data_IF_597741031086
#
_entry.id   IF_597741031086
#
_cell.length_a   1.000
_cell.length_b   1.000
_cell.length_c   1.000
_cell.angle_alpha   90.00
_cell.angle_beta   90.00
_cell.angle_gamma   90.00
#
_symmetry.space_group_name_H-M   'P 1'
#
loop_
_entity.id
_entity.type
_entity.pdbx_description
1 polymer ?
#
# COMPACT_ATOMS: atom_id res chain seq x y z
N UNK A 1 14.90 -12.73 9.89
CA UNK A 1 13.82 -13.23 8.87
C UNK A 1 12.94 -11.83 8.65
N UNK A 2 13.13 -12.10 7.68
CA UNK A 2 12.19 -11.15 7.31
C UNK A 2 10.60 -11.34 6.95
N UNK A 3 9.89 -11.15 7.42
CA UNK A 3 8.17 -11.73 7.84
C UNK A 3 7.74 -10.24 7.26
N UNK A 4 6.91 -10.79 6.45
CA UNK A 4 5.69 -9.62 6.12
C UNK A 4 4.34 -9.94 6.99
N UNK A 5 3.98 -8.74 7.54
CA UNK A 5 2.78 -8.36 8.68
C UNK A 5 1.68 -8.15 7.96
N UNK A 6 0.31 -8.70 8.08
CA UNK A 6 -0.22 -8.56 7.24
C UNK A 6 -1.71 -8.29 8.34
N UNK A 7 -2.47 -7.25 8.47
CA UNK A 7 -3.74 -7.27 8.55
C UNK A 7 -4.73 -6.08 8.20
N UNK A 8 -5.58 -6.68 9.01
CA UNK A 8 -7.17 -5.91 8.27
C UNK A 8 -8.18 -5.22 9.16
N UNK A 9 -8.16 -4.10 9.51
CA UNK A 9 -9.17 -2.74 9.90
C UNK A 9 -10.93 -3.38 9.04
N UNK A 10 -11.33 -3.50 9.84
CA UNK A 10 -12.91 -3.71 9.64
C UNK A 10 -13.48 -3.01 9.83
N UNK A 11 -14.66 -2.55 8.76
CA UNK A 11 -15.97 -1.45 9.01
C UNK A 11 -15.45 -0.59 7.96
N UNK A 12 -16.16 0.25 7.54
CA UNK A 12 -16.12 1.24 6.36
C UNK A 12 -14.81 2.53 6.64
N UNK A 13 -13.89 2.63 5.61
CA UNK A 13 -12.73 3.34 5.26
C UNK A 13 -13.16 4.78 6.28
N UNK A 14 -12.13 5.18 7.06
CA UNK A 14 -12.54 6.75 7.41
C UNK A 14 -11.14 6.82 6.81
N UNK A 15 -11.04 8.73 6.38
CA UNK A 15 -10.12 9.70 6.61
C UNK A 15 -9.45 10.43 7.41
N UNK A 16 -8.40 10.46 7.15
CA UNK A 16 -7.86 11.39 8.94
C UNK A 16 -8.58 12.94 8.54
N UNK A 17 -9.43 13.09 9.95
CA UNK A 17 -10.12 14.40 10.01
C UNK A 17 -8.81 15.49 10.02
N UNK A 18 -9.15 16.59 9.96
CA UNK A 18 -9.00 17.78 10.18
C UNK A 18 -8.74 18.31 11.57
N UNK A 19 -7.72 18.78 12.13
CA UNK A 19 -7.39 19.00 13.68
C UNK A 19 -8.60 19.99 13.84
N UNK A 20 -9.13 20.56 14.97
CA UNK A 20 -10.23 21.55 15.22
C UNK A 20 -9.92 22.78 16.73
N UNK A 21 -9.45 23.56 15.75
CA UNK A 21 -9.26 24.50 17.07
C UNK A 21 -11.01 24.71 17.94
N UNK A 22 -11.03 24.73 19.10
CA UNK A 22 -11.69 24.91 20.30
C UNK A 22 -11.06 25.45 21.71
N UNK A 23 -12.02 26.19 22.49
CA UNK A 23 -11.80 27.20 23.28
C UNK A 23 -12.22 26.30 24.58
N UNK A 24 -11.26 26.01 25.36
CA UNK A 24 -10.66 25.34 26.62
C UNK A 24 -10.68 26.40 28.19
N UNK A 25 -11.56 26.63 28.95
CA UNK A 25 -11.19 27.66 29.64
C UNK A 25 -10.04 28.63 29.51
N UNK A 26 -10.81 29.76 28.27
CA UNK A 26 -10.39 30.65 27.81
C UNK A 26 -9.33 30.53 26.57
N UNK A 27 -8.50 29.09 26.70
CA UNK A 27 -7.07 28.98 25.62
C UNK A 27 -7.42 28.50 24.58
N UNK A 28 -7.11 28.52 23.40
CA UNK A 28 -6.96 27.92 22.20
C UNK A 28 -6.55 26.70 22.55
N UNK A 29 -7.58 25.58 22.01
CA UNK A 29 -6.85 24.05 22.14
C UNK A 29 -6.77 23.65 20.73
N UNK A 30 -6.19 22.78 20.29
CA UNK A 30 -6.35 21.48 19.61
C UNK A 30 -7.23 20.74 19.65
N UNK A 31 -8.20 20.01 18.59
CA UNK A 31 -9.02 18.42 18.97
C UNK A 31 -8.69 18.08 17.95
N UNK A 32 -8.45 16.62 17.75
CA UNK A 32 -8.14 15.67 16.46
C UNK A 32 -9.87 15.11 17.13
N UNK A 33 -10.95 14.82 15.93
CA UNK A 33 -12.10 14.78 16.05
C UNK A 33 -12.13 13.18 16.27
N UNK A 34 -13.21 12.97 17.08
CA UNK A 34 -13.17 11.86 17.69
C UNK A 34 -12.96 10.76 17.11
N UNK A 35 -13.91 10.51 16.01
CA UNK A 35 -14.07 9.57 15.09
C UNK A 35 -12.58 9.42 14.86
N UNK A 36 -11.82 10.18 14.25
CA UNK A 36 -10.30 10.08 13.68
C UNK A 36 -9.75 8.99 14.94
N UNK A 37 -9.44 9.41 16.44
CA UNK A 37 -8.94 8.55 16.95
C UNK A 37 -9.54 7.33 17.55
N UNK A 38 -10.76 7.42 17.36
CA UNK A 38 -11.43 5.87 17.22
C UNK A 38 -10.74 5.11 16.32
N UNK A 39 -10.75 5.43 15.08
CA UNK A 39 -10.10 4.79 13.55
C UNK A 39 -9.16 4.10 13.39
N UNK A 40 -7.96 5.40 14.23
CA UNK A 40 -6.31 5.37 14.49
C UNK A 40 -6.20 4.09 15.56
N UNK A 41 -7.13 4.14 16.76
CA UNK A 41 -7.14 3.38 17.87
C UNK A 41 -7.37 1.64 17.38
N UNK A 42 -8.14 1.53 16.35
CA UNK A 42 -8.86 -0.12 15.53
C UNK A 42 -7.55 -0.05 15.11
N UNK A 43 -7.34 0.65 14.46
CA UNK A 43 -5.72 0.68 13.45
C UNK A 43 -4.67 0.11 14.09
N UNK A 44 -4.25 0.91 15.20
CA UNK A 44 -3.52 0.20 16.11
C UNK A 44 -3.40 -0.93 16.75
N UNK A 45 -4.43 -1.18 17.44
CA UNK A 45 -5.45 -2.72 18.14
C UNK A 45 -4.49 -3.91 16.67
N UNK A 46 -5.64 -3.55 15.69
CA UNK A 46 -5.35 -4.75 14.39
C UNK A 46 -4.09 -5.00 13.94
N UNK A 47 -3.11 -3.48 13.89
CA UNK A 47 -1.53 -4.26 13.93
C UNK A 47 -0.86 -4.73 14.85
N UNK A 48 -1.23 -4.49 16.22
CA UNK A 48 -0.54 -4.89 17.12
C UNK A 48 -0.95 -6.08 17.59
N UNK A 49 -2.13 -6.86 17.25
CA UNK A 49 -2.37 -8.27 16.78
C UNK A 49 -1.41 -9.14 16.01
N UNK A 50 -1.64 -8.39 15.18
CA UNK A 50 -0.60 -8.59 13.80
C UNK A 50 1.23 -8.73 14.09
N UNK A 51 1.38 -7.58 14.85
CA UNK A 51 2.55 -7.73 15.32
C UNK A 51 3.12 -9.30 16.38
N UNK A 52 1.76 -9.55 16.87
CA UNK A 52 2.02 -10.83 17.41
C UNK A 52 2.95 -10.59 19.36
N UNK A 53 3.81 -9.21 19.31
CA UNK A 53 4.71 -9.58 20.42
C UNK A 53 6.33 -9.22 19.76
N UNK A 54 6.26 -8.88 18.50
CA UNK A 54 7.20 -8.50 17.71
C UNK A 54 7.88 -6.91 18.01
N UNK A 55 9.28 -7.32 18.44
CA UNK A 55 9.54 -5.88 18.22
C UNK A 55 9.13 -4.79 16.63
N UNK A 56 8.95 -3.50 16.94
CA UNK A 56 9.12 -2.54 16.17
C UNK A 56 9.89 -2.47 14.88
N UNK A 57 9.62 -2.66 13.60
CA UNK A 57 10.44 -2.87 12.53
C UNK A 57 11.71 -1.77 13.08
N UNK A 58 12.79 -2.05 12.66
CA UNK A 58 13.66 -0.74 12.37
C UNK A 58 14.05 -0.81 10.92
N UNK A 59 14.40 0.40 10.16
CA UNK A 59 14.88 0.59 9.21
C UNK A 59 13.99 0.94 8.09
N UNK A 60 13.78 0.68 6.85
CA UNK A 60 12.74 1.04 5.94
C UNK A 60 11.82 0.11 5.87
N UNK A 61 10.75 0.53 5.46
CA UNK A 61 9.51 -0.34 5.14
C UNK A 61 9.05 -0.10 3.99
N UNK A 62 8.15 -0.66 3.00
CA UNK A 62 7.04 -0.95 1.92
C UNK A 62 5.85 -0.92 2.98
N UNK A 63 4.63 -0.35 2.34
CA UNK A 63 3.56 -0.31 3.19
C UNK A 63 2.78 -0.90 1.64
N UNK A 64 1.29 -1.52 1.74
CA UNK A 64 1.23 -1.85 1.15
C UNK A 64 -0.43 -1.77 1.39
N UNK A 65 -1.58 -1.08 1.14
CA UNK A 65 -2.69 -0.82 1.38
C UNK A 65 -3.87 -0.59 0.89
N UNK A 66 -4.63 -2.08 0.81
CA UNK A 66 -6.13 -2.47 -0.19
C UNK A 66 -7.08 -1.59 0.85
N UNK A 67 -8.13 -0.67 0.48
CA UNK A 67 -9.08 0.48 0.34
C UNK A 67 -10.51 -0.79 0.16
N UNK A 68 -11.44 -1.24 0.63
CA UNK A 68 -12.57 -1.72 0.59
C UNK A 68 -13.55 -1.00 0.67
N UNK A 69 -14.39 0.09 -0.20
CA UNK A 69 -14.84 0.98 0.82
C UNK A 69 -16.72 0.38 0.31
N UNK A 70 -17.54 0.53 1.39
CA UNK A 70 -19.01 0.36 0.88
C UNK A 70 -19.54 0.71 -0.30
N UNK A 71 -20.64 0.15 -0.84
CA UNK A 71 -21.50 -0.27 -2.03
C UNK A 71 -22.51 0.72 -1.30
N UNK A 72 -23.33 1.62 -1.97
CA UNK A 72 -24.40 2.16 -1.45
C UNK A 72 -25.06 1.16 -1.51
N UNK A 73 -26.08 1.12 -0.31
CA UNK A 73 -27.63 0.63 -0.43
C UNK A 73 -28.27 0.84 -1.01
N UNK A 74 -28.53 1.86 -1.56
CA UNK A 74 -29.50 2.26 -2.67
C UNK A 74 -28.63 2.48 -4.23
N UNK A 75 -28.01 1.18 -4.51
CA UNK A 75 -27.74 1.16 -5.83
C UNK A 75 -28.43 -0.24 -6.50
N UNK A 76 -28.45 -0.12 -7.69
CA UNK A 76 -29.22 -1.20 -8.47
C UNK A 76 -28.63 -2.62 -8.12
N UNK A 77 -29.23 -3.75 -7.97
CA UNK A 77 -27.96 -4.94 -8.38
C UNK A 77 -27.30 -5.09 -9.45
N UNK A 78 -27.70 -4.58 -10.84
CA UNK A 78 -26.76 -4.40 -11.67
C UNK A 78 -25.40 -3.59 -11.45
N UNK A 79 -25.88 -2.31 -10.92
CA UNK A 79 -24.89 -1.16 -10.35
C UNK A 79 -23.74 -2.23 -9.35
N UNK A 80 -24.55 -2.87 -8.01
CA UNK A 80 -23.50 -3.43 -7.37
C UNK A 80 -23.03 -4.78 -7.37
N UNK A 81 -23.28 -5.52 -8.33
CA UNK A 81 -22.64 -6.60 -9.65
C UNK A 81 -21.59 -5.91 -10.00
N UNK A 82 -21.56 -4.86 -11.30
CA UNK A 82 -20.65 -4.07 -11.97
C UNK A 82 -19.95 -3.59 -10.57
N UNK A 83 -20.00 -2.78 -9.42
CA UNK A 83 -19.01 -2.02 -8.67
C UNK A 83 -18.15 -3.22 -7.84
N UNK A 84 -18.43 -4.63 -8.13
CA UNK A 84 -18.07 -5.84 -7.65
C UNK A 84 -17.28 -6.59 -8.47
N UNK A 85 -17.24 -6.38 -9.47
CA UNK A 85 -16.35 -7.02 -10.84
C UNK A 85 -15.38 -6.02 -10.71
N UNK A 86 -15.36 -4.77 -10.12
CA UNK A 86 -14.39 -3.76 -10.90
C UNK A 86 -14.73 -2.91 -11.77
N UNK A 87 -15.72 -2.72 -12.56
CA UNK A 87 -15.87 -2.06 -13.28
C UNK A 87 -16.29 -1.00 -13.10
N UNK A 88 -16.50 -0.21 -11.80
CA UNK A 88 -16.42 1.14 -11.25
C UNK A 88 -15.76 0.86 -9.68
N UNK A 89 -15.36 2.45 -9.81
CA UNK A 89 -14.48 2.40 -8.82
C UNK A 89 -14.64 3.46 -7.99
N UNK A 90 -14.47 3.54 -6.32
CA UNK A 90 -15.17 4.74 -5.62
C UNK A 90 -14.48 5.81 -5.69
N UNK A 91 -15.27 6.90 -6.46
CA UNK A 91 -14.65 8.18 -6.28
C UNK A 91 -15.13 9.45 -5.54
N UNK A 92 -15.77 8.60 -4.08
CA UNK A 92 -16.54 9.40 -3.33
C UNK A 92 -15.50 9.65 -2.04
N UNK A 93 -15.83 10.60 -1.43
CA UNK A 93 -15.19 10.45 0.02
C UNK A 93 -15.53 8.94 1.07
N UNK A 94 -14.39 8.45 1.41
CA UNK A 94 -12.85 9.04 1.89
C UNK A 94 -11.54 9.16 0.66
N UNK A 95 -11.18 10.42 0.89
CA UNK A 95 -10.13 10.77 -0.02
C UNK A 95 -9.13 9.52 0.16
N UNK A 96 -8.62 9.05 -0.74
CA UNK A 96 -7.38 7.88 -0.78
C UNK A 96 -6.14 8.50 0.33
N UNK A 97 -5.36 9.33 -0.20
CA UNK A 97 -4.60 10.21 0.90
C UNK A 97 -4.95 10.01 2.27
N UNK A 98 -6.13 10.67 2.59
CA UNK A 98 -6.82 10.83 3.73
C UNK A 98 -6.26 9.19 5.13
N UNK A 99 -6.89 8.44 3.89
CA UNK A 99 -7.32 7.26 4.61
C UNK A 99 -5.85 6.88 4.90
N UNK A 100 -4.97 6.37 3.77
CA UNK A 100 -3.50 6.31 4.30
C UNK A 100 -3.54 7.21 5.07
N UNK A 101 -3.34 8.45 4.98
CA UNK A 101 -2.96 9.04 6.87
C UNK A 101 -2.96 8.94 8.00
N UNK A 102 -4.31 8.44 7.78
CA UNK A 102 -5.07 7.33 8.99
C UNK A 102 -4.09 6.22 9.67
N UNK A 103 -3.68 5.39 8.23
CA UNK A 103 -3.29 4.19 8.70
C UNK A 103 -1.70 4.02 9.04
N UNK A 104 -1.09 5.47 8.29
CA UNK A 104 0.01 5.23 9.05
C UNK A 104 0.20 5.90 10.23
N UNK A 105 -0.46 6.76 10.33
CA UNK A 105 -0.34 7.39 11.63
C UNK A 105 -0.75 6.26 12.89
N UNK A 106 -2.07 5.39 12.31
CA UNK A 106 -2.22 4.29 13.67
C UNK A 106 -1.13 2.87 13.59
N UNK A 107 -0.04 2.65 12.68
CA UNK A 107 0.53 2.52 12.93
C UNK A 107 2.04 3.18 13.45
N UNK A 108 2.32 4.18 14.02
CA UNK A 108 3.54 4.59 14.65
C UNK A 108 3.22 4.01 15.88
N UNK A 109 4.62 3.73 16.48
CA UNK A 109 4.85 2.86 17.62
C UNK A 109 4.07 1.58 17.96
N UNK A 110 3.59 1.18 17.11
CA UNK A 110 2.98 -0.02 16.83
C UNK A 110 3.73 -1.04 15.68
N UNK A 111 4.25 -0.76 14.86
CA UNK A 111 4.48 -1.39 14.05
C UNK A 111 5.92 -0.94 13.76
N UNK A 112 5.84 0.57 13.77
CA UNK A 112 7.55 0.70 13.19
C UNK A 112 7.38 2.33 14.13
N UNK A 113 8.22 2.98 14.27
CA UNK A 113 8.48 4.25 15.24
C UNK A 113 7.87 4.88 14.83
N UNK A 114 7.94 5.91 13.29
CA UNK A 114 7.41 6.77 12.54
C UNK A 114 7.23 6.39 10.74
N UNK A 115 6.56 7.12 10.68
CA UNK A 115 5.57 6.81 9.52
C UNK A 115 6.95 7.29 8.17
N UNK A 116 8.05 8.42 8.42
CA UNK A 116 9.05 8.22 7.76
C UNK A 116 10.00 7.34 7.34
N UNK A 117 9.96 5.99 8.50
CA UNK A 117 10.70 4.88 7.88
C UNK A 117 9.37 4.34 6.39
N UNK A 118 8.34 4.60 5.98
CA UNK A 118 7.73 4.03 4.72
C UNK A 118 8.37 4.61 3.88
N UNK A 119 9.28 3.78 3.16
CA UNK A 119 10.30 4.21 1.69
C UNK A 119 9.07 3.74 0.56
N UNK A 120 8.85 3.24 0.20
CA UNK A 120 7.37 2.50 -0.74
C UNK A 120 6.09 2.33 -0.31
N UNK A 121 5.23 2.65 -0.73
CA UNK A 121 4.04 2.86 -0.76
C UNK A 121 2.70 2.30 -1.64
N UNK A 122 2.30 1.56 -1.38
CA UNK A 122 1.31 1.15 -3.18
C UNK A 122 -0.34 1.13 -2.45
N UNK A 123 -1.28 1.76 -2.85
CA UNK A 123 -2.92 2.04 -2.42
C UNK A 123 -3.45 1.49 -3.81
N UNK A 124 -4.64 1.23 -3.24
CA UNK A 124 -5.70 0.36 -4.17
C UNK A 124 -7.21 1.00 -3.20
N UNK A 125 -8.13 1.67 -4.22
CA UNK A 125 -9.16 1.60 -3.39
C UNK A 125 -10.23 1.26 -4.25
N UNK A 126 -10.90 0.09 -3.97
CA UNK A 126 -12.18 -0.57 -4.66
C UNK A 126 -13.48 -0.22 -3.76
N UNK A 127 -14.64 -1.10 -5.03
CA UNK A 127 -15.50 -1.08 -3.57
C UNK A 127 -15.68 -2.62 -3.47
N UNK A 128 -16.03 -3.22 -2.32
CA UNK A 128 -15.94 -4.43 -1.17
C UNK A 128 -17.06 -4.81 -0.93
N UNK A 129 -17.33 -6.25 -0.87
CA UNK A 129 -18.60 -6.73 -0.72
C UNK A 129 -18.81 -6.61 1.16
N UNK A 130 -17.23 -6.93 1.44
CA UNK A 130 -17.08 -6.46 3.20
C UNK A 130 -16.43 -5.30 2.87
N UNK A 131 -16.95 -4.04 3.54
CA UNK A 131 -15.84 -2.64 3.79
C UNK A 131 -14.74 -2.83 4.71
N UNK A 132 -13.43 -2.50 4.57
CA UNK A 132 -12.73 -2.73 5.35
C UNK A 132 -11.07 -2.32 4.45
N UNK A 133 -10.20 -1.85 5.54
CA UNK A 133 -9.08 -1.77 4.98
C UNK A 133 -7.98 -2.75 5.20
N UNK A 134 -7.44 -3.62 4.05
CA UNK A 134 -6.18 -4.25 4.46
C UNK A 134 -5.02 -3.80 4.42
N UNK A 135 -3.99 -3.93 5.34
CA UNK A 135 -2.45 -3.51 5.04
C UNK A 135 -1.49 -4.62 5.46
N UNK A 136 -0.53 -4.53 4.98
CA UNK A 136 0.94 -5.58 4.33
C UNK A 136 2.01 -4.62 4.39
N UNK A 137 2.54 -5.02 5.31
CA UNK A 137 4.11 -4.09 5.51
C UNK A 137 4.76 -4.98 5.85
N UNK A 138 6.34 -5.00 5.45
CA UNK A 138 7.15 -5.48 5.19
C UNK A 138 8.55 -4.31 5.52
N UNK A 139 9.28 -5.10 6.08
CA UNK A 139 10.10 -4.40 6.32
C UNK A 139 11.64 -5.56 5.11
N UNK A 140 11.95 -3.28 4.39
CA UNK A 140 13.16 -3.48 3.13
C UNK A 140 14.10 -3.62 4.01
N UNK A 141 15.03 -5.03 3.15
CA UNK A 141 16.26 -4.83 3.43
C UNK A 141 17.02 -4.04 2.74
N UNK A 142 18.14 -3.36 3.23
CA UNK A 142 19.57 -2.99 2.41
C UNK A 142 20.26 -4.13 1.15
N UNK A 143 19.36 -5.04 1.00
CA UNK A 143 19.19 -5.91 -0.30
C UNK A 143 18.19 -6.34 -0.83
N UNK A 144 17.12 -6.04 -0.46
CA UNK A 144 15.68 -6.09 -1.37
C UNK A 144 15.73 -5.52 -2.47
N UNK A 145 16.28 -5.78 -3.35
CA UNK A 145 15.89 -5.14 -4.62
C UNK A 145 14.69 -6.03 -5.17
N UNK A 146 13.84 -5.51 -5.47
CA UNK A 146 12.85 -5.57 -6.48
C UNK A 146 12.99 -6.34 -7.60
N UNK A 147 12.46 -8.08 -8.12
CA UNK A 147 12.64 -8.53 -8.89
C UNK A 147 12.22 -7.77 -10.16
N UNK A 148 13.49 -7.86 -11.08
CA UNK A 148 12.90 -6.93 -12.84
C UNK A 148 12.06 -7.93 -13.46
N UNK A 149 11.45 -7.31 -14.34
CA UNK A 149 10.51 -8.18 -15.20
C UNK A 149 11.05 -7.61 -16.78
N UNK A 150 10.44 -8.82 -17.79
CA UNK A 150 10.33 -7.42 -19.37
C UNK A 150 9.54 -8.08 -20.28
N UNK A 151 9.13 -7.27 -20.48
CA UNK A 151 7.88 -7.49 -22.03
C UNK A 151 7.96 -7.46 -23.11
N UNK A 152 8.01 -7.62 -24.06
CA UNK A 152 8.00 -6.95 -25.71
C UNK A 152 6.35 -5.80 -26.04
N UNK A 153 6.38 -4.31 -26.22
CA UNK A 153 5.84 -3.54 -26.28
C UNK A 153 6.15 -3.11 -28.06
N UNK A 154 4.98 -3.37 -28.29
CA UNK A 154 4.79 -3.21 -30.01
C UNK A 154 5.13 -1.56 -30.42
N UNK A 155 5.26 -0.73 -29.62
CA UNK A 155 5.40 0.95 -29.94
C UNK A 155 6.38 0.91 -29.22
N UNK A 156 7.07 0.40 -27.57
CA UNK A 156 8.25 0.80 -27.36
C UNK A 156 9.54 -0.01 -27.19
N UNK A 157 9.30 -1.30 -27.87
CA UNK A 157 10.63 -2.54 -27.74
C UNK A 157 10.02 -3.27 -26.54
N UNK A 158 11.07 -3.81 -25.75
CA UNK A 158 11.59 -4.57 -24.53
C UNK A 158 11.51 -3.40 -23.87
N UNK A 159 10.80 -3.59 -22.67
CA UNK A 159 10.85 -3.27 -21.28
C UNK A 159 10.62 -3.95 -20.37
N UNK A 160 11.40 -3.13 -19.91
CA UNK A 160 11.79 -4.04 -18.16
C UNK A 160 11.58 -2.94 -17.00
N UNK A 161 10.48 -3.45 -16.03
CA UNK A 161 10.01 -2.91 -15.25
C UNK A 161 10.47 -3.84 -13.73
N UNK A 162 9.75 -3.28 -12.73
CA UNK A 162 9.82 -3.77 -11.06
C UNK A 162 8.50 -4.28 -11.13
N UNK A 163 8.41 -5.21 -10.80
CA UNK A 163 6.72 -5.78 -9.53
C UNK A 163 6.86 -5.25 -8.16
N UNK A 164 6.07 -4.21 -7.54
CA UNK A 164 5.91 -3.55 -6.66
C UNK A 164 4.85 -4.20 -5.79
N UNK A 165 4.12 -5.35 -6.36
CA UNK A 165 3.45 -6.27 -5.58
C UNK A 165 3.60 -7.58 -5.67
N UNK A 166 3.50 -8.79 -4.94
CA UNK A 166 3.57 -9.70 -3.87
C UNK A 166 3.68 -10.86 -5.20
N UNK A 167 4.63 -10.74 -6.19
CA UNK A 167 5.31 -11.71 -6.91
C UNK A 167 3.95 -12.05 -7.95
N UNK A 168 2.78 -11.62 -7.76
CA UNK A 168 1.79 -11.43 -8.62
C UNK A 168 1.73 -10.24 -9.29
N UNK A 169 1.51 -10.46 -11.13
CA UNK A 169 1.29 -9.46 -11.86
C UNK A 169 -0.10 -8.90 -11.75
N UNK A 170 -0.37 -7.83 -10.97
CA UNK A 170 -1.51 -7.22 -10.03
C UNK A 170 -1.26 -5.63 -11.42
N UNK A 171 0.38 -5.46 -11.47
CA UNK A 171 -0.01 -3.91 -12.51
C UNK A 171 0.08 -4.48 -13.64
N UNK A 172 -0.79 -3.80 -14.43
CA UNK A 172 -0.77 -3.79 -16.01
C UNK A 172 0.69 -3.03 -16.58
N UNK A 173 1.48 -3.54 -17.14
CA UNK A 173 2.57 -3.02 -18.20
C UNK A 173 2.21 -1.37 -18.44
N UNK A 174 0.94 -1.15 -18.66
CA UNK A 174 0.68 0.22 -18.90
C UNK A 174 0.47 0.64 -17.76
N UNK A 175 0.51 0.51 -16.51
CA UNK A 175 0.62 1.39 -15.50
C UNK A 175 2.20 1.22 -14.96
N UNK A 176 3.16 0.60 -15.16
CA UNK A 176 4.63 0.53 -15.32
C UNK A 176 5.02 1.47 -15.85
N UNK A 177 4.73 1.49 -17.37
CA UNK A 177 4.89 2.27 -18.13
C UNK A 177 4.58 3.52 -18.02
N UNK A 178 3.63 4.16 -17.41
CA UNK A 178 3.04 5.45 -17.36
C UNK A 178 3.78 5.92 -16.28
N UNK A 179 4.23 4.91 -14.97
CA UNK A 179 5.22 5.75 -13.96
C UNK A 179 6.57 6.14 -14.31
N UNK A 180 7.14 5.77 -15.28
CA UNK A 180 8.94 5.85 -16.05
C UNK A 180 9.67 4.95 -15.08
N UNK A 181 8.79 3.77 -14.42
CA UNK A 181 9.58 2.89 -13.87
C UNK A 181 10.17 2.01 -14.62
N UNK A 182 11.04 2.01 -15.90
CA UNK A 182 10.99 1.18 -16.93
C UNK A 182 12.45 1.52 -17.33
N UNK A 183 13.41 0.57 -17.66
CA UNK A 183 14.27 0.68 -19.08
C UNK A 183 13.91 0.21 -20.40
N UNK A 184 13.80 0.85 -21.16
CA UNK A 184 13.70 0.27 -22.69
C UNK A 184 14.46 0.12 -23.44
N UNK A 185 14.79 -1.44 -24.19
CA UNK A 185 15.43 -1.98 -24.68
C UNK A 185 14.85 -2.23 -26.28
N UNK A 186 16.12 -2.20 -26.90
CA UNK A 186 15.75 -2.32 -28.02
C UNK A 186 15.55 -4.11 -29.43
N UNK A 187 16.26 -4.40 -28.12
CA UNK A 187 16.54 -6.06 -28.31
C UNK A 187 16.23 -6.93 -27.17
N UNK A 188 15.41 -7.97 -26.90
CA UNK A 188 14.58 -8.72 -25.71
C UNK A 188 15.52 -9.69 -25.48
N UNK A 189 16.63 -10.08 -26.54
CA UNK A 189 18.30 -10.71 -25.72
C UNK A 189 18.47 -9.56 -24.69
N UNK A 190 19.23 -8.25 -24.87
CA UNK A 190 19.15 -7.62 -23.83
C UNK A 190 18.74 -6.93 -22.71
N UNK A 191 17.20 -7.07 -22.98
CA UNK A 191 16.32 -6.80 -21.75
C UNK A 191 15.95 -8.23 -20.87
N UNK A 192 16.46 -9.15 -21.08
CA UNK A 192 16.54 -10.52 -20.85
C UNK A 192 17.72 -10.64 -20.28
N UNK A 193 19.26 -10.07 -20.39
CA UNK A 193 20.06 -10.39 -20.01
C UNK A 193 20.12 -9.31 -19.02
N UNK A 194 19.60 -8.05 -18.91
CA UNK A 194 19.56 -7.33 -17.70
C UNK A 194 18.91 -7.55 -16.74
N UNK A 195 18.26 -8.34 -16.94
CA UNK A 195 16.61 -9.17 -15.90
C UNK A 195 17.31 -10.25 -14.96
N UNK A 196 18.26 -10.83 -16.08
CA UNK A 196 18.81 -11.94 -15.22
C UNK A 196 20.05 -10.81 -14.37
N UNK A 197 20.82 -10.65 -14.99
CA UNK A 197 21.87 -9.88 -14.34
C UNK A 197 21.32 -9.18 -12.26
N UNK A 198 20.48 -8.60 -13.17
CA UNK A 198 20.41 -7.73 -11.70
C UNK A 198 18.89 -8.66 -11.13
N UNK A 199 18.65 -9.70 -11.29
CA UNK A 199 17.52 -10.82 -9.98
C UNK A 199 19.35 -11.71 -9.62
N UNK A 200 20.29 -11.59 -10.54
CA UNK A 200 21.48 -12.22 -9.61
C UNK A 200 22.26 -11.69 -8.72
N UNK A 201 22.35 -10.60 -8.85
CA UNK A 201 22.69 -9.30 -8.00
C UNK A 201 22.05 -9.91 -6.68
N UNK A 202 21.04 -9.05 -6.89
CA UNK A 202 19.54 -9.63 -5.43
C UNK A 202 20.00 -10.77 -4.75
N UNK A 203 19.80 -12.67 -5.68
CA UNK A 203 19.96 -13.21 -4.60
C UNK A 203 21.51 -13.93 -4.44
N UNK A 204 22.14 -13.33 -5.36
CA UNK A 204 24.21 -13.13 -4.93
C UNK A 204 24.40 -12.36 -3.65
N UNK A 205 23.52 -11.58 -3.51
CA UNK A 205 23.74 -10.69 -1.92
C UNK A 205 23.22 -11.24 -1.01
N UNK A 206 22.46 -12.57 -0.67
CA UNK A 206 21.65 -13.28 0.03
C UNK A 206 22.52 -14.40 0.20
N UNK A 207 23.65 -15.31 0.02
CA UNK A 207 24.08 -15.94 -0.01
C UNK A 207 25.53 -16.03 0.60
N UNK A 208 25.84 -15.32 1.15
CA UNK A 208 27.17 -14.83 2.03
C UNK A 208 26.66 -14.20 3.57
N UNK A 209 26.49 -15.04 4.12
CA UNK A 209 26.81 -15.01 5.66
C UNK A 209 26.32 -16.88 6.45
#
# INVERSE_FOLDING_TARGET
MSGSITFTVPGAPQGKGRPRVGTVSGRARVFTPAKTVAYENLIAHAAQQAMAGRPLIDGQVSCSIAIDAPIPASWSKRKHAAALAGELMPTTKPDLDNVVKAILDGCNGVAWRDDVQVVDLAVRKRYGATPGVRVMITAVGATQAWPHRCAYLPDMGYVVWRDVFEGRMTCSLDVAVRAHQVAVFVCGSEAAEYCEHRNTQITGANGVR
#
